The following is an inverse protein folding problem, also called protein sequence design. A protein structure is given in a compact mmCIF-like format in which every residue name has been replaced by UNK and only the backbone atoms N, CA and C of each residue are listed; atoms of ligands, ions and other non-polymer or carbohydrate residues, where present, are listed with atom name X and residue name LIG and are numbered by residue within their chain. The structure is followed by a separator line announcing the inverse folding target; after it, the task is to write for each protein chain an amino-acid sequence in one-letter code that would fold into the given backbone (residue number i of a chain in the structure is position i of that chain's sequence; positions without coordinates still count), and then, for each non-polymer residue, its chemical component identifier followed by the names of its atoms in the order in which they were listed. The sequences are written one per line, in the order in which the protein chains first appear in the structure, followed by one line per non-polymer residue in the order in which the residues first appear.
data_IF_450735101528
#
_entry.id   IF_450735101528
#
_cell.length_a   1.000
_cell.length_b   1.000
_cell.length_c   1.000
_cell.angle_alpha   90.00
_cell.angle_beta   90.00
_cell.angle_gamma   90.00
#
_symmetry.space_group_name_H-M   'P 1'
#
loop_
_entity.id
_entity.type
_entity.pdbx_description
1 polymer ?
#
# COMPACT_ATOMS: atom_id res chain seq x y z
N UNK A 1 -8.14 -9.78 8.71
CA UNK A 1 -6.25 -9.08 8.47
C UNK A 1 -5.76 -8.59 7.38
N UNK A 2 -6.16 -8.92 6.43
CA UNK A 2 -6.02 -8.49 5.08
C UNK A 2 -7.30 -7.95 4.01
N UNK A 3 -6.84 -7.42 2.96
CA UNK A 3 -7.99 -6.66 2.35
C UNK A 3 -7.27 -6.53 0.97
N UNK A 4 -8.45 -6.49 0.18
CA UNK A 4 -7.72 -6.20 -1.43
C UNK A 4 -8.13 -4.80 -1.60
N UNK A 5 -7.22 -3.94 -1.53
CA UNK A 5 -6.83 -2.08 -2.56
C UNK A 5 -7.48 -1.96 -3.74
N UNK A 6 -7.36 -3.44 -4.26
CA UNK A 6 -7.79 -2.67 -5.71
C UNK A 6 -6.83 -2.10 -6.63
N UNK A 7 -5.43 -2.05 -6.00
CA UNK A 7 -4.17 -1.71 -6.45
C UNK A 7 -4.04 -2.64 -8.06
N UNK A 8 -3.32 -2.14 -8.94
CA UNK A 8 -2.92 -3.74 -10.11
C UNK A 8 -1.53 -3.03 -9.91
N UNK A 9 -0.97 -4.43 -10.28
CA UNK A 9 0.15 -4.99 -9.95
C UNK A 9 1.69 -3.77 -10.06
N UNK A 10 1.39 -2.74 -10.91
CA UNK A 10 1.95 -1.57 -11.51
C UNK A 10 1.96 -0.75 -9.98
N UNK A 11 1.26 -0.05 -9.58
CA UNK A 11 0.91 0.68 -8.73
C UNK A 11 1.26 0.13 -6.95
N UNK A 12 1.46 -1.33 -6.89
CA UNK A 12 1.76 -2.09 -5.90
C UNK A 12 3.69 -1.72 -6.03
N UNK A 13 4.35 -1.81 -7.58
CA UNK A 13 5.58 -1.08 -7.09
C UNK A 13 6.04 -0.27 -7.35
N UNK A 14 4.82 0.57 -7.81
CA UNK A 14 5.55 1.83 -7.12
C UNK A 14 5.61 2.31 -5.79
N UNK A 15 4.91 1.80 -5.00
CA UNK A 15 4.43 1.34 -3.50
C UNK A 15 5.75 1.29 -2.69
N UNK A 16 6.54 0.03 -3.59
CA UNK A 16 7.36 -0.34 -3.61
C UNK A 16 8.30 0.15 -3.61
N UNK A 17 8.62 0.87 -5.01
CA UNK A 17 10.13 1.68 -5.34
C UNK A 17 10.32 3.22 -4.84
N UNK A 18 9.15 3.82 -4.84
CA UNK A 18 9.07 5.30 -4.34
C UNK A 18 8.67 5.31 -2.84
N UNK A 19 7.80 4.81 -2.28
CA UNK A 19 7.37 4.89 -0.80
C UNK A 19 8.62 4.14 0.32
N UNK A 20 9.04 2.48 -0.62
CA UNK A 20 9.13 1.14 0.55
C UNK A 20 7.95 0.56 1.09
N UNK A 21 7.03 0.78 0.81
CA UNK A 21 5.64 0.32 0.82
C UNK A 21 5.35 -1.33 0.20
N UNK A 22 5.01 -2.29 0.99
CA UNK A 22 4.86 -3.59 0.10
C UNK A 22 4.11 -3.94 0.10
N UNK A 23 3.36 -4.02 -0.57
CA UNK A 23 1.76 -4.34 -1.08
C UNK A 23 2.03 -6.11 -1.55
N UNK A 24 1.02 -6.76 -2.23
CA UNK A 24 1.26 -8.22 -3.08
C UNK A 24 0.83 -7.36 -4.31
N UNK A 25 1.51 -7.84 -5.25
CA UNK A 25 1.42 -7.71 -6.38
C UNK A 25 -0.50 -7.77 -7.05
N UNK A 26 -0.94 -8.49 -6.27
CA UNK A 26 -2.38 -8.89 -6.30
C UNK A 26 -3.12 -7.52 -6.01
N UNK A 27 -2.75 -6.51 -5.41
CA UNK A 27 -3.50 -5.33 -4.74
C UNK A 27 -4.08 -5.93 -3.32
N UNK A 28 -3.44 -7.37 -2.60
CA UNK A 28 -3.63 -7.39 -1.05
C UNK A 28 -2.97 -7.01 -0.34
N UNK A 29 -3.23 -6.52 0.67
CA UNK A 29 -2.32 -5.39 2.15
C UNK A 29 -3.23 -5.78 3.24
N UNK A 30 -1.80 -5.75 3.66
CA UNK A 30 -1.81 -6.37 5.55
C UNK A 30 -2.34 -5.37 6.40
N UNK A 31 -3.83 -5.20 6.11
CA UNK A 31 -4.44 -4.25 7.39
C UNK A 31 -3.59 -3.65 8.79
N UNK A 32 -3.61 -4.90 9.76
CA UNK A 32 -3.28 -5.38 10.83
C UNK A 32 -1.95 -4.93 10.66
N UNK A 33 -0.93 -4.75 9.77
CA UNK A 33 0.41 -3.74 9.72
C UNK A 33 0.40 -2.61 9.80
N UNK A 34 -0.66 -1.59 9.73
CA UNK A 34 -1.34 -0.24 10.08
C UNK A 34 -1.70 0.33 11.24
N UNK A 35 -1.13 1.34 12.01
CA UNK A 35 -1.42 1.44 12.64
C UNK A 35 -1.21 2.88 13.18
N UNK A 36 -1.54 4.31 13.87
CA UNK A 36 -1.84 5.53 14.07
C UNK A 36 -0.59 6.20 13.89
N UNK A 37 0.96 5.43 13.26
CA UNK A 37 2.16 6.38 13.43
C UNK A 37 2.70 6.16 11.96
N UNK A 38 1.86 5.59 11.31
CA UNK A 38 1.84 4.96 9.58
C UNK A 38 1.42 5.21 8.40
N UNK A 39 -0.36 5.15 9.43
CA UNK A 39 -1.35 5.28 8.76
C UNK A 39 -1.43 6.44 7.35
N UNK A 40 -1.24 7.47 8.51
CA UNK A 40 -0.92 8.82 6.94
C UNK A 40 -0.52 8.79 6.04
N UNK A 41 0.88 8.04 6.29
CA UNK A 41 2.36 7.93 5.07
C UNK A 41 1.72 7.27 4.20
N UNK A 42 1.30 5.92 4.47
CA UNK A 42 1.02 4.99 3.68
C UNK A 42 -0.37 5.60 2.84
N UNK A 43 -1.21 5.90 3.46
CA UNK A 43 -2.11 6.85 3.22
C UNK A 43 -2.19 7.84 1.94
N UNK A 44 -0.72 8.61 1.89
CA UNK A 44 0.06 9.62 1.06
C UNK A 44 0.26 8.79 0.29
N UNK A 45 0.73 7.54 0.40
CA UNK A 45 1.53 6.66 -0.87
C UNK A 45 0.77 6.33 -1.78
N UNK A 46 -0.72 6.12 -1.39
CA UNK A 46 -1.84 5.16 -1.92
C UNK A 46 -2.15 6.17 -2.70
N UNK A 47 -2.25 7.80 -2.39
CA UNK A 47 -2.95 8.57 -3.04
C UNK A 47 -1.98 9.25 -4.01
N UNK A 48 -0.85 9.43 -4.40
CA UNK A 48 0.36 9.54 -4.90
C UNK A 48 0.62 8.29 -6.31
N UNK A 49 0.47 7.21 -5.84
CA UNK A 49 0.42 5.39 -7.16
C UNK A 49 -1.14 5.46 -7.70
N UNK A 50 -2.04 5.75 -7.26
CA UNK A 50 -3.70 6.01 -7.63
C UNK A 50 -3.65 6.92 -8.72
#
# INVERSE_FOLDING_TARGET
MFSYSGLTAEQAQRLRSEFGIYALDTGRICVAALNQKNIDVVCDAIKQVL
#
